data_IF_822877689778
#
_entry.id   IF_822877689778
#
_cell.length_a   1.000
_cell.length_b   1.000
_cell.length_c   1.000
_cell.angle_alpha   90.00
_cell.angle_beta   90.00
_cell.angle_gamma   90.00
#
_symmetry.space_group_name_H-M   'P 1'
#
loop_
_entity.id
_entity.type
_entity.pdbx_description
1 polymer ?
#
# COMPACT_ATOMS: atom_id res chain seq x y z
N UNK A 1 -6.06 23.67 -14.73
CA UNK A 1 -7.23 23.33 -13.06
C UNK A 1 -8.19 22.24 -13.06
N UNK A 2 -7.09 20.62 -13.51
CA UNK A 2 -7.90 19.26 -13.26
C UNK A 2 -7.17 18.80 -12.13
N UNK A 3 -6.30 19.19 -11.39
CA UNK A 3 -5.23 18.77 -10.30
C UNK A 3 -5.36 18.75 -9.01
N UNK A 4 -6.25 19.63 -8.56
CA UNK A 4 -6.74 20.08 -7.34
C UNK A 4 -7.57 19.08 -6.06
N UNK A 5 -9.00 18.47 -7.31
CA UNK A 5 -9.82 17.49 -6.32
C UNK A 5 -8.59 16.58 -5.38
N UNK A 6 -7.68 15.86 -5.88
CA UNK A 6 -7.21 14.53 -5.50
C UNK A 6 -6.64 14.50 -4.35
N UNK A 7 -6.15 15.84 -3.93
CA UNK A 7 -5.65 15.80 -1.96
C UNK A 7 -6.59 15.86 -1.17
N UNK A 8 -7.83 16.16 -1.55
CA UNK A 8 -8.92 16.83 -0.58
C UNK A 8 -9.75 15.24 0.32
N UNK A 9 -9.32 14.27 -0.78
CA UNK A 9 -10.13 12.89 -0.27
C UNK A 9 -9.15 12.28 0.50
N UNK A 10 -7.82 12.40 0.21
CA UNK A 10 -7.18 11.89 1.21
C UNK A 10 -6.96 12.48 2.54
N UNK A 11 -7.38 13.72 3.04
CA UNK A 11 -7.21 14.12 4.84
C UNK A 11 -8.71 14.14 4.85
N UNK A 12 -9.65 14.04 4.33
CA UNK A 12 -11.13 13.82 4.97
C UNK A 12 -11.09 12.34 6.13
N UNK A 13 -10.24 11.38 5.25
CA UNK A 13 -10.29 10.35 5.98
C UNK A 13 -9.76 9.87 7.69
N UNK A 14 -8.54 10.67 7.73
CA UNK A 14 -7.90 11.36 8.96
C UNK A 14 -8.88 12.27 10.07
N UNK A 15 -9.61 12.94 9.75
CA UNK A 15 -10.99 13.41 10.78
C UNK A 15 -11.82 12.74 11.41
N UNK A 16 -12.21 11.65 10.43
CA UNK A 16 -13.38 10.86 11.57
C UNK A 16 -12.88 9.80 12.02
N UNK A 17 -11.45 9.08 12.38
CA UNK A 17 -10.58 8.18 13.40
C UNK A 17 -11.97 8.53 14.96
N UNK A 18 -12.44 7.49 15.14
CA UNK A 18 -13.10 7.26 16.62
C UNK A 18 -12.03 7.01 17.72
N UNK A 19 -11.97 8.36 18.31
CA UNK A 19 -11.40 8.17 19.72
C UNK A 19 -10.71 6.69 20.56
N UNK A 20 -10.59 5.40 19.71
CA UNK A 20 -10.05 3.97 20.10
C UNK A 20 -8.59 3.98 19.75
N UNK A 21 -7.87 3.46 20.19
CA UNK A 21 -6.69 3.47 19.94
C UNK A 21 -6.27 2.40 18.28
N UNK A 22 -6.44 3.53 17.90
CA UNK A 22 -5.63 2.29 16.82
C UNK A 22 -4.12 3.41 16.57
N UNK A 23 -3.80 2.85 15.14
CA UNK A 23 -2.36 3.29 14.93
C UNK A 23 -2.20 4.10 13.26
N UNK A 24 -1.66 5.05 13.29
CA UNK A 24 -1.25 6.58 12.48
C UNK A 24 -0.20 5.49 11.85
N UNK A 25 0.42 5.51 10.57
CA UNK A 25 1.36 4.78 9.73
C UNK A 25 1.93 5.96 8.22
N UNK A 26 3.24 6.03 8.22
CA UNK A 26 3.78 6.91 7.42
C UNK A 26 5.18 5.66 6.80
N UNK A 27 5.67 6.37 5.65
CA UNK A 27 6.69 5.44 5.28
C UNK A 27 7.09 5.96 3.58
N UNK A 28 8.39 5.40 3.29
CA UNK A 28 8.73 5.99 2.65
C UNK A 28 9.24 4.13 1.68
N UNK A 29 8.64 4.40 0.52
CA UNK A 29 9.10 2.83 -0.76
C UNK A 29 9.88 3.16 -1.90
N UNK A 30 10.34 2.41 -2.03
CA UNK A 30 11.69 2.43 -3.73
C UNK A 30 10.11 1.78 -4.67
N UNK A 31 9.45 2.67 -5.44
CA UNK A 31 8.22 2.15 -6.19
C UNK A 31 8.88 1.16 -7.44
N UNK A 32 8.04 -0.22 -7.62
CA UNK A 32 8.46 -0.60 -8.82
C UNK A 32 9.88 -1.50 -9.41
N UNK A 33 9.81 -2.07 -7.71
CA UNK A 33 11.08 -2.95 -7.56
C UNK A 33 11.26 -4.14 -8.09
N UNK A 34 12.13 -4.58 -8.78
CA UNK A 34 11.99 -5.66 -9.25
C UNK A 34 12.20 -7.13 -8.38
N UNK A 35 10.70 -8.13 -8.34
CA UNK A 35 10.69 -9.37 -7.18
C UNK A 35 10.04 -10.53 -8.50
N UNK A 36 10.68 -11.60 -7.89
CA UNK A 36 10.28 -12.61 -8.62
C UNK A 36 8.64 -12.72 -8.83
N UNK A 37 7.75 -11.63 -8.19
CA UNK A 37 6.51 -11.62 -8.64
C UNK A 37 5.82 -10.59 -9.86
N UNK A 38 7.26 -9.66 -9.90
CA UNK A 38 6.74 -8.84 -10.93
C UNK A 38 7.84 -9.51 -12.21
N UNK A 39 6.88 -10.19 -12.90
CA UNK A 39 6.83 -10.12 -14.47
C UNK A 39 7.76 -9.25 -15.46
N UNK A 40 8.93 -9.57 -16.13
CA UNK A 40 9.33 -8.53 -16.60
C UNK A 40 9.79 -7.44 -16.38
N UNK A 41 9.82 -6.36 -14.98
CA UNK A 41 10.72 -5.62 -14.94
C UNK A 41 9.53 -4.32 -14.37
N UNK A 42 9.49 -3.44 -14.29
CA UNK A 42 8.84 -2.44 -13.52
C UNK A 42 9.47 -1.30 -14.27
N UNK A 43 8.69 -0.43 -15.56
CA UNK A 43 8.73 0.29 -16.52
C UNK A 43 8.86 2.11 -15.42
N UNK A 44 8.13 1.91 -14.30
CA UNK A 44 8.05 2.72 -13.24
C UNK A 44 8.42 3.10 -11.98
N UNK A 45 8.94 4.17 -11.60
CA UNK A 45 9.96 3.97 -10.79
C UNK A 45 9.94 5.26 -9.53
N UNK A 46 10.87 5.95 -8.69
CA UNK A 46 10.74 7.00 -7.94
C UNK A 46 10.52 6.50 -6.56
N UNK A 47 10.09 7.29 -5.39
CA UNK A 47 10.24 7.01 -4.09
C UNK A 47 8.45 7.05 -4.33
N UNK A 48 7.81 6.18 -3.02
CA UNK A 48 6.35 6.20 -3.04
C UNK A 48 6.46 6.98 -1.24
N UNK A 49 5.58 8.16 -1.55
CA UNK A 49 5.41 8.37 0.17
C UNK A 49 3.82 7.93 0.70
N UNK A 50 4.14 7.25 1.56
CA UNK A 50 2.69 6.47 2.33
C UNK A 50 2.40 6.82 3.63
N UNK A 51 1.00 7.00 3.47
CA UNK A 51 0.19 7.69 4.85
C UNK A 51 -0.96 6.93 4.64
N UNK A 52 -1.03 6.23 6.25
CA UNK A 52 -2.39 5.11 6.57
C UNK A 52 -2.98 5.50 7.72
N UNK A 53 -3.74 4.80 7.82
CA UNK A 53 -4.31 4.53 9.48
C UNK A 53 -4.54 3.19 9.53
N UNK A 54 -4.55 2.27 10.74
CA UNK A 54 -4.49 1.12 11.25
C UNK A 54 -5.49 1.00 12.12
N UNK A 55 -6.93 0.38 12.20
CA UNK A 55 -7.97 0.59 13.35
C UNK A 55 -7.80 -0.80 14.80
N UNK A 56 -8.46 -0.70 15.39
CA UNK A 56 -7.95 -2.19 16.56
C UNK A 56 -8.43 -3.57 15.93
N UNK A 57 -7.95 -4.08 16.43
CA UNK A 57 -8.23 -5.73 16.29
C UNK A 57 -9.66 -5.69 15.93
N UNK A 58 -10.20 -6.49 15.17
CA UNK A 58 -11.58 -6.67 14.88
C UNK A 58 -12.22 -7.77 15.83
N UNK A 59 -11.76 -8.65 16.16
CA UNK A 59 -11.42 -9.82 16.89
C UNK A 59 -10.45 -9.43 18.03
N UNK A 60 -10.97 -9.42 18.84
CA UNK A 60 -10.39 -9.43 20.32
C UNK A 60 -9.44 -11.00 20.53
N UNK A 61 -7.70 -10.59 20.49
CA UNK A 61 -6.92 -11.28 20.69
C UNK A 61 -6.05 -12.11 19.11
N UNK A 62 -6.73 -11.76 18.14
CA UNK A 62 -6.06 -12.09 17.23
C UNK A 62 -5.13 -11.33 16.39
N UNK A 63 -4.95 -9.99 17.01
CA UNK A 63 -3.95 -9.34 16.04
C UNK A 63 -4.70 -8.84 14.64
N UNK A 64 -5.68 -9.49 14.16
CA UNK A 64 -6.69 -8.68 12.86
C UNK A 64 -7.14 -7.50 13.11
N UNK A 65 -6.50 -6.44 12.06
CA UNK A 65 -6.58 -5.12 11.81
C UNK A 65 -6.91 -4.24 10.95
N UNK A 66 -8.25 -4.26 10.54
CA UNK A 66 -8.63 -2.74 9.20
C UNK A 66 -7.30 -2.39 9.03
N UNK A 67 -7.06 -1.53 7.96
CA UNK A 67 -5.78 -0.96 7.50
C UNK A 67 -6.80 0.07 6.37
N UNK A 68 -6.03 1.58 6.05
CA UNK A 68 -5.95 2.02 4.90
C UNK A 68 -5.03 3.25 5.24
N UNK A 69 -4.35 3.20 3.25
CA UNK A 69 -3.48 3.98 2.99
C UNK A 69 -3.86 4.66 1.94
N UNK A 70 -2.94 6.22 1.71
CA UNK A 70 -2.69 6.40 0.04
C UNK A 70 -1.14 6.27 0.12
N UNK A 71 -0.98 6.19 -0.88
CA UNK A 71 0.42 6.36 -1.59
C UNK A 71 1.04 7.06 -2.95
N UNK A 72 1.63 8.40 -2.71
CA UNK A 72 1.85 9.37 -3.66
C UNK A 72 3.03 9.12 -4.17
N UNK A 73 3.11 8.82 -5.70
CA UNK A 73 4.90 9.00 -6.39
C UNK A 73 5.00 9.61 -6.82
N UNK A 74 6.67 9.83 -6.29
CA UNK A 74 7.51 11.30 -6.68
C UNK A 74 7.38 11.50 -7.88
N UNK A 75 7.91 10.39 -9.14
CA UNK A 75 7.85 10.92 -10.36
C UNK A 75 6.59 10.77 -11.32
N UNK A 76 5.29 11.12 -10.34
CA UNK A 76 4.04 11.01 -10.93
C UNK A 76 3.63 9.97 -11.87
N UNK A 77 4.26 8.55 -11.53
CA UNK A 77 3.87 7.23 -11.75
C UNK A 77 2.57 6.97 -11.37
N UNK A 78 2.19 5.44 -11.24
CA UNK A 78 1.26 4.85 -10.38
C UNK A 78 1.16 5.55 -8.70
N UNK A 79 0.33 6.51 -8.56
CA UNK A 79 0.04 6.50 -6.66
C UNK A 79 -1.26 5.53 -6.43
N UNK A 80 -1.41 5.12 -5.24
CA UNK A 80 -2.58 4.09 -5.29
C UNK A 80 -2.98 4.84 -3.54
N UNK A 81 -4.41 4.09 -3.94
CA UNK A 81 -4.44 3.66 -2.40
C UNK A 81 -5.52 2.64 -2.06
N UNK A 82 -4.90 2.07 -0.89
CA UNK A 82 -5.64 0.38 -0.60
C UNK A 82 -6.22 0.28 0.93
N UNK A 83 -7.18 -0.54 1.03
CA UNK A 83 -8.13 -0.67 2.28
C UNK A 83 -7.87 -2.23 2.30
N UNK A 84 -7.69 -2.64 3.37
CA UNK A 84 -7.28 -4.38 3.86
C UNK A 84 -7.78 -4.50 5.00
N UNK A 85 -7.26 -5.70 5.50
CA UNK A 85 -7.02 -5.97 7.21
C UNK A 85 -5.23 -6.75 7.16
N UNK A 86 -4.88 -6.63 8.09
CA UNK A 86 -3.76 -7.18 8.45
C UNK A 86 -3.45 -8.25 9.84
N UNK A 87 -2.68 -9.09 9.73
CA UNK A 87 -2.82 -9.86 10.64
C UNK A 87 -1.51 -9.54 11.94
N UNK A 88 -1.08 -9.02 12.68
CA UNK A 88 0.16 -8.70 13.73
C UNK A 88 0.83 -10.38 14.75
N UNK A 89 1.56 -10.75 14.03
CA UNK A 89 2.27 -11.77 15.06
C UNK A 89 3.49 -11.55 15.88
N UNK A 90 3.54 -11.45 16.98
CA UNK A 90 4.27 -11.62 17.75
C UNK A 90 4.55 -10.40 18.02
N UNK A 91 5.28 -9.58 19.43
CA UNK A 91 4.93 -7.88 20.04
C UNK A 91 6.22 -7.59 20.18
N UNK A 92 7.57 -7.47 20.69
CA UNK A 92 8.49 -6.97 20.32
C UNK A 92 9.52 -6.61 18.74
N UNK A 93 9.38 -7.81 18.27
CA UNK A 93 9.56 -8.55 17.01
C UNK A 93 8.51 -8.59 16.46
N UNK A 94 7.95 -8.42 14.89
CA UNK A 94 6.80 -9.07 14.78
C UNK A 94 6.79 -9.18 12.92
N UNK A 95 5.82 -10.50 12.62
CA UNK A 95 5.77 -10.75 11.56
C UNK A 95 4.09 -9.64 11.06
N UNK A 96 3.89 -8.97 10.18
CA UNK A 96 2.53 -8.65 9.92
C UNK A 96 2.00 -8.85 8.01
N UNK A 97 1.48 -9.71 7.81
CA UNK A 97 1.30 -10.16 6.51
C UNK A 97 -0.29 -9.58 6.19
N UNK A 98 -0.82 -9.00 5.27
CA UNK A 98 -1.82 -7.99 5.10
C UNK A 98 -2.52 -8.13 3.38
N UNK A 99 -3.62 -8.30 3.11
CA UNK A 99 -4.26 -8.04 1.66
C UNK A 99 -5.32 -7.50 2.06
N UNK A 100 -5.19 -6.56 0.72
CA UNK A 100 -6.55 -5.40 0.34
C UNK A 100 -6.75 -5.53 -0.77
N UNK A 101 -7.34 -4.06 -1.03
CA UNK A 101 -7.96 -3.94 -2.56
C UNK A 101 -7.14 -2.47 -2.46
N UNK A 102 -6.87 -2.34 -3.78
CA UNK A 102 -6.28 -0.67 -4.12
C UNK A 102 -6.92 -0.14 -5.83
N UNK A 103 -6.77 0.98 -5.17
CA UNK A 103 -7.11 1.76 -6.89
C UNK A 103 -6.28 2.48 -7.14
N UNK A 104 -5.60 3.09 -8.39
CA UNK A 104 -4.63 3.60 -8.63
C UNK A 104 -4.76 4.36 -10.00
N UNK A 105 -4.09 5.33 -10.01
CA UNK A 105 -3.86 6.14 -10.82
C UNK A 105 -2.96 6.08 -12.27
N UNK A 106 -2.36 4.99 -11.78
CA UNK A 106 -1.70 4.65 -13.16
C UNK A 106 -2.81 3.77 -14.72
N UNK A 107 -2.50 3.59 -15.58
CA UNK A 107 -2.99 2.86 -16.65
C UNK A 107 -3.48 1.51 -15.97
N UNK A 108 -5.05 1.73 -16.96
CA UNK A 108 -5.59 0.47 -16.43
C UNK A 108 -6.00 -0.51 -17.93
N UNK A 109 -5.52 0.20 -19.39
CA UNK A 109 -5.33 -0.17 -20.41
C UNK A 109 -4.68 -1.66 -20.47
N UNK A 110 -5.20 -2.34 -21.47
CA UNK A 110 -4.36 -4.18 -21.75
C UNK A 110 -3.48 -3.12 -22.58
N UNK A 111 -2.44 -4.35 -22.73
CA UNK A 111 -0.81 -3.76 -23.26
C UNK A 111 -1.16 -3.19 -24.64
N UNK A 112 -1.70 -1.83 -24.71
CA UNK A 112 -1.24 -1.33 -26.18
C UNK A 112 -0.36 -0.55 -26.75
N UNK A 113 -0.01 -0.07 -25.69
CA UNK A 113 1.64 0.67 -25.89
C UNK A 113 2.82 0.41 -25.10
N UNK A 114 3.57 -0.37 -25.60
CA UNK A 114 4.74 -1.57 -24.69
C UNK A 114 5.83 -0.33 -24.72
N UNK A 115 6.02 1.05 -25.41
CA UNK A 115 6.58 2.18 -25.58
C UNK A 115 6.37 3.35 -24.46
N UNK A 116 5.40 3.10 -23.70
CA UNK A 116 4.88 4.18 -23.11
C UNK A 116 5.45 4.02 -21.35
N UNK A 117 7.08 3.64 -21.13
CA UNK A 117 7.23 3.65 -19.96
C UNK A 117 6.34 3.63 -18.60
N UNK A 118 5.26 3.04 -18.86
CA UNK A 118 4.35 3.10 -17.72
C UNK A 118 3.66 1.65 -18.09
N UNK A 119 3.60 1.09 -16.52
CA UNK A 119 2.36 -0.03 -16.26
C UNK A 119 0.83 0.36 -16.59
N UNK A 120 0.69 -1.10 -17.91
CA UNK A 120 -0.59 -1.30 -17.75
C UNK A 120 -1.02 -2.38 -17.46
N UNK A 121 -1.97 -1.63 -15.95
CA UNK A 121 -2.25 -3.00 -15.55
C UNK A 121 -3.85 -4.03 -15.50
N UNK A 122 -4.27 -3.57 -16.73
CA UNK A 122 -5.30 -3.86 -17.13
C UNK A 122 -6.63 -3.98 -15.93
N UNK A 123 -6.84 -3.26 -14.92
CA UNK A 123 -7.64 -3.22 -14.30
C UNK A 123 -7.47 -1.84 -13.21
N UNK A 124 -8.47 -1.21 -12.86
CA UNK A 124 -8.79 -0.11 -12.09
C UNK A 124 -8.52 0.01 -10.42
N UNK A 125 -9.09 -1.72 -10.53
CA UNK A 125 -8.41 -2.14 -8.85
C UNK A 125 -7.78 -3.44 -9.05
N UNK A 126 -7.01 -3.42 -7.88
CA UNK A 126 -6.43 -4.54 -7.90
C UNK A 126 -6.13 -5.31 -6.41
N UNK A 127 -5.79 -6.53 -6.26
CA UNK A 127 -5.28 -7.09 -4.90
C UNK A 127 -4.19 -6.63 -4.85
N UNK A 128 -3.81 -6.04 -3.21
CA UNK A 128 -2.85 -5.41 -2.80
C UNK A 128 -2.42 -6.58 -1.08
N UNK A 129 -1.99 -7.51 -1.94
CA UNK A 129 -1.00 -8.20 -0.45
C UNK A 129 0.34 -7.00 -0.05
N UNK A 130 0.14 -7.40 1.87
CA UNK A 130 1.44 -6.39 2.13
C UNK A 130 1.95 -7.85 2.45
N UNK A 131 3.63 -7.35 3.48
CA UNK A 131 4.12 -7.77 4.19
C UNK A 131 4.98 -6.83 5.20
N UNK A 132 4.81 -6.66 6.06
CA UNK A 132 5.51 -6.33 7.29
C UNK A 132 6.23 -6.70 8.36
N UNK A 133 7.53 -6.82 8.41
CA UNK A 133 8.60 -7.24 9.68
C UNK A 133 9.20 -6.18 10.09
N UNK A 134 8.69 -6.03 11.18
CA UNK A 134 8.96 -4.70 12.19
C UNK A 134 9.60 -5.12 13.83
N UNK A 135 9.68 -4.30 14.42
CA UNK A 135 10.29 -3.83 15.43
C UNK A 135 9.77 -2.76 16.05
N UNK A 136 9.57 -2.64 17.95
CA UNK A 136 8.72 -1.91 18.88
C UNK A 136 10.25 -1.18 19.32
N UNK A 137 10.30 0.41 19.20
CA UNK A 137 11.42 0.62 18.98
C UNK A 137 10.92 1.77 20.93
N UNK A 138 9.82 1.69 20.98
CA UNK A 138 9.11 2.63 22.05
C UNK A 138 7.52 1.76 22.61
N UNK A 139 6.79 2.08 24.15
CA UNK A 139 5.65 1.95 24.15
C UNK A 139 4.36 2.20 23.01
N UNK A 140 4.42 3.48 21.78
CA UNK A 140 3.99 4.02 21.07
C UNK A 140 4.11 3.76 19.82
N UNK A 141 5.59 3.72 19.50
CA UNK A 141 6.29 3.80 18.50
C UNK A 141 6.71 2.18 17.80
N UNK A 142 6.94 1.88 16.56
CA UNK A 142 6.98 0.72 16.19
C UNK A 142 8.02 0.85 14.44
N UNK A 143 8.85 0.20 14.34
CA UNK A 143 9.55 0.24 12.74
C UNK A 143 9.07 -0.83 12.28
N UNK A 144 9.41 -0.70 10.90
CA UNK A 144 8.76 -1.72 9.92
C UNK A 144 9.60 -1.24 8.72
N UNK A 145 10.05 -3.09 8.49
CA UNK A 145 10.30 -2.96 6.87
C UNK A 145 8.97 -3.75 6.06
N UNK A 146 8.92 -3.06 5.09
CA UNK A 146 7.49 -3.14 4.30
C UNK A 146 7.87 -3.45 2.91
N UNK A 147 7.18 -4.73 2.17
CA UNK A 147 6.68 -4.70 0.62
C UNK A 147 5.35 -5.00 0.65
N UNK A 148 4.83 -4.13 -0.31
CA UNK A 148 3.01 -4.14 -1.00
C UNK A 148 3.31 -4.49 -2.43
N UNK A 149 2.59 -5.26 -2.86
CA UNK A 149 2.36 -5.45 -4.23
C UNK A 149 0.90 -5.32 -4.36
N UNK A 150 1.04 -4.86 -6.11
CA UNK A 150 -0.14 -4.14 -6.51
C UNK A 150 -0.72 -5.18 -7.97
N UNK A 151 -1.32 -6.65 -7.92
CA UNK A 151 -2.05 -6.98 -9.01
C UNK A 151 -3.51 -7.55 -8.75
N UNK A 152 -3.80 -7.45 -10.58
CA UNK A 152 -5.18 -8.39 -10.23
C UNK A 152 -5.47 -9.44 -10.52
N UNK A 153 -4.45 -10.85 -10.07
CA UNK A 153 -3.98 -11.89 -10.23
C UNK A 153 -4.67 -13.11 -11.36
N UNK A 154 -4.50 -12.32 -12.99
CA UNK A 154 -5.12 -12.27 -13.92
C UNK A 154 -6.90 -12.46 -14.14
N UNK A 155 -7.49 -12.11 -12.50
CA UNK A 155 -8.86 -12.37 -12.46
C UNK A 155 -9.51 -10.97 -13.52
N UNK A 156 -9.18 -10.44 -13.47
CA UNK A 156 -9.90 -9.01 -14.05
C UNK A 156 -9.16 -8.70 -15.87
N UNK A 157 -8.25 -9.22 -16.44
CA UNK A 157 -7.94 -9.33 -17.44
C UNK A 157 -6.88 -10.26 -18.02
N UNK A 158 -6.86 -10.37 -18.64
CA UNK A 158 -5.90 -11.48 -19.78
C UNK A 158 -4.16 -11.43 -19.42
N UNK A 159 -3.37 -10.41 -18.80
CA UNK A 159 -2.59 -10.25 -18.21
C UNK A 159 -2.31 -9.91 -16.97
N UNK A 160 -1.22 -9.85 -16.40
CA UNK A 160 -0.91 -9.35 -14.51
C UNK A 160 0.06 -8.71 -14.33
N UNK A 161 0.16 -7.77 -15.50
CA UNK A 161 2.13 -7.08 -14.55
C UNK A 161 1.28 -6.54 -13.39
N UNK A 162 1.95 -7.22 -12.43
CA UNK A 162 2.23 -6.59 -10.64
C UNK A 162 3.25 -5.62 -10.95
N UNK A 163 3.31 -4.81 -10.06
CA UNK A 163 4.07 -3.82 -9.36
C UNK A 163 4.20 -3.68 -7.61
N UNK A 164 5.82 -3.95 -7.79
CA UNK A 164 6.24 -4.08 -6.20
C UNK A 164 7.06 -3.15 -5.43
N UNK A 165 6.43 -2.96 -4.12
CA UNK A 165 7.00 -1.55 -3.49
C UNK A 165 7.82 -1.77 -2.59
N UNK A 166 9.06 -1.72 -1.82
CA UNK A 166 9.39 -2.15 -0.94
C UNK A 166 10.33 -1.14 -0.19
N UNK A 167 9.75 -0.40 1.38
CA UNK A 167 9.93 0.50 2.22
C UNK A 167 10.29 0.16 3.45
N UNK A 168 9.85 1.64 4.12
CA UNK A 168 10.12 1.15 5.49
C UNK A 168 9.12 2.13 5.84
N UNK A 169 8.33 1.81 7.18
CA UNK A 169 6.97 2.97 7.58
C UNK A 169 7.13 2.73 9.46
N UNK A 170 7.56 4.00 9.61
CA UNK A 170 6.91 4.32 10.65
C UNK A 170 5.56 3.76 11.78
N UNK A 171 4.87 3.18 12.60
CA UNK A 171 3.67 3.07 13.13
C UNK A 171 3.49 4.13 14.57
N UNK A 172 2.86 4.68 14.31
CA UNK A 172 2.40 5.45 16.15
C UNK A 172 1.31 5.38 16.67
N UNK A 173 1.06 4.62 17.81
CA UNK A 173 -0.27 4.67 18.07
C UNK A 173 -0.50 5.50 19.06
N UNK A 174 -1.74 5.62 18.71
CA UNK A 174 -2.61 6.68 19.16
C UNK A 174 -3.32 6.59 20.80
#
# INVERSE_FOLDING_TARGET
MKHIVSCAIALGFLAAAPAHAGEVFGGLYVHGVDTPLTLGGSPEGGVDIQLGFRGEPIINGTGIAPYVFGAINSKGDASYAAAGVSWKFGDRFYVRPGIGLAVHTGSSANFDNPSNDRIEFGSRILFEPELGVGARISDRMTIEASWVHLSHATLLGGQNPGIDNIGARLNFRL
#
